data_IF_297773827016
#
_entry.id   IF_297773827016
#
_cell.length_a   1.000
_cell.length_b   1.000
_cell.length_c   1.000
_cell.angle_alpha   90.00
_cell.angle_beta   90.00
_cell.angle_gamma   90.00
#
_symmetry.space_group_name_H-M   'P 1'
#
loop_
_entity.id
_entity.type
_entity.pdbx_description
1 polymer ?
#
# COMPACT_ATOMS: atom_id res chain seq x y z
N UNK A 1 -33.64 53.10 -7.94
CA UNK A 1 -32.52 52.73 -6.76
C UNK A 1 -32.51 51.46 -7.23
N UNK A 2 -31.89 50.97 -8.76
CA UNK A 2 -31.25 50.24 -9.51
C UNK A 2 -30.91 48.68 -8.89
N UNK A 3 -31.76 47.51 -8.78
CA UNK A 3 -31.27 46.61 -8.62
C UNK A 3 -29.60 46.06 -9.00
N UNK A 4 -28.74 45.99 -8.54
CA UNK A 4 -27.78 45.66 -9.26
C UNK A 4 -27.93 44.09 -9.50
N UNK A 5 -28.27 43.55 -10.45
CA UNK A 5 -28.13 41.74 -10.83
C UNK A 5 -26.57 41.32 -10.09
N UNK A 6 -26.85 40.56 -9.31
CA UNK A 6 -25.04 40.08 -8.64
C UNK A 6 -25.34 38.74 -10.17
N UNK A 7 -24.44 38.96 -11.38
CA UNK A 7 -24.04 38.22 -12.05
C UNK A 7 -22.41 37.72 -11.57
N UNK A 8 -23.00 36.37 -10.41
CA UNK A 8 -21.78 35.67 -9.86
C UNK A 8 -22.19 34.43 -10.87
N UNK A 9 -20.93 33.96 -11.67
CA UNK A 9 -20.93 32.94 -12.09
C UNK A 9 -20.43 32.22 -11.89
N UNK A 10 -21.00 31.13 -10.92
CA UNK A 10 -19.95 29.69 -10.98
C UNK A 10 -18.54 29.64 -11.71
N UNK A 11 -17.33 29.93 -11.33
CA UNK A 11 -15.93 29.41 -11.59
C UNK A 11 -16.46 28.67 -11.30
N UNK A 12 -16.47 27.07 -12.41
CA UNK A 12 -16.04 25.88 -11.90
C UNK A 12 -14.32 25.73 -11.36
N UNK A 13 -13.83 25.52 -9.98
CA UNK A 13 -13.28 25.39 -9.38
C UNK A 13 -12.02 24.25 -10.04
N UNK A 14 -10.93 24.57 -10.30
CA UNK A 14 -10.04 24.27 -11.18
C UNK A 14 -9.56 22.91 -10.43
N UNK A 15 -8.94 21.92 -11.30
CA UNK A 15 -8.72 20.51 -10.39
C UNK A 15 -7.50 19.94 -10.64
N UNK A 16 -6.19 19.46 -10.06
CA UNK A 16 -5.20 18.78 -10.02
C UNK A 16 -5.38 17.34 -9.66
N UNK A 17 -5.63 16.35 -10.97
CA UNK A 17 -5.87 15.39 -10.42
C UNK A 17 -4.83 14.87 -10.78
N UNK A 18 -4.54 14.11 -9.56
CA UNK A 18 -3.20 12.87 -9.53
C UNK A 18 -3.44 11.61 -9.72
N UNK A 19 -2.42 11.29 -10.52
CA UNK A 19 -2.70 9.58 -11.15
C UNK A 19 -1.93 8.35 -9.87
N UNK A 20 -2.37 7.56 -9.18
CA UNK A 20 -1.77 6.47 -8.29
C UNK A 20 -1.88 5.13 -8.51
N UNK A 21 -0.91 4.36 -8.88
CA UNK A 21 -1.01 3.18 -9.23
C UNK A 21 0.61 2.82 -9.68
N UNK A 22 0.40 1.55 -9.48
CA UNK A 22 1.52 0.54 -10.10
C UNK A 22 1.79 1.08 -11.18
N UNK A 23 3.28 0.84 -11.89
CA UNK A 23 3.22 1.09 -13.71
C UNK A 23 2.35 -0.33 -13.94
N UNK A 24 2.58 0.28 -15.47
CA UNK A 24 1.49 -0.70 -16.16
C UNK A 24 0.26 -0.96 -15.87
N UNK A 25 -0.44 -0.19 -14.61
CA UNK A 25 -2.14 -0.38 -13.89
C UNK A 25 -2.72 0.36 -15.08
N UNK A 26 -2.40 0.88 -16.23
CA UNK A 26 -3.65 1.76 -17.03
C UNK A 26 -3.36 3.52 -16.90
N UNK A 27 -2.74 3.79 -15.85
CA UNK A 27 -2.74 5.21 -15.74
C UNK A 27 -2.58 6.28 -16.78
N UNK A 28 -1.62 6.16 -17.74
CA UNK A 28 -1.98 6.83 -18.87
C UNK A 28 -3.06 6.26 -19.98
N UNK A 29 -3.74 5.35 -19.23
CA UNK A 29 -4.68 5.50 -20.28
C UNK A 29 -6.04 6.11 -19.58
N UNK A 30 -6.11 6.15 -18.10
CA UNK A 30 -7.08 6.82 -17.78
C UNK A 30 -6.75 8.03 -17.54
N UNK A 31 -5.54 8.87 -18.09
CA UNK A 31 -5.19 10.05 -17.91
C UNK A 31 -5.76 10.66 -19.58
N UNK A 32 -5.15 9.96 -20.20
CA UNK A 32 -5.77 10.31 -22.04
C UNK A 32 -7.64 10.35 -22.31
N UNK A 33 -8.03 9.37 -21.88
CA UNK A 33 -9.48 9.57 -21.18
C UNK A 33 -10.02 11.33 -20.77
N UNK A 34 -9.02 11.51 -19.46
CA UNK A 34 -9.53 12.35 -18.99
C UNK A 34 -9.35 13.82 -19.37
N UNK A 35 -8.41 14.04 -20.53
CA UNK A 35 -7.74 15.19 -21.14
C UNK A 35 -8.69 15.11 -22.34
N UNK A 36 -9.21 13.86 -22.91
CA UNK A 36 -10.42 13.88 -23.92
C UNK A 36 -11.60 14.46 -23.62
N UNK A 37 -12.20 14.20 -22.38
CA UNK A 37 -13.38 14.31 -21.73
C UNK A 37 -13.13 16.05 -21.43
N UNK A 38 -11.97 16.20 -20.73
CA UNK A 38 -12.29 17.43 -19.74
C UNK A 38 -11.71 18.78 -20.46
N UNK A 39 -10.58 18.38 -21.29
CA UNK A 39 -9.81 19.29 -22.08
C UNK A 39 -8.81 19.81 -21.04
N UNK A 40 -8.24 19.21 -20.17
CA UNK A 40 -7.43 19.17 -19.31
C UNK A 40 -5.96 19.11 -19.77
N UNK A 41 -5.00 19.96 -19.00
CA UNK A 41 -3.31 19.49 -19.26
C UNK A 41 -3.10 18.60 -19.00
N UNK A 42 -2.16 17.41 -19.71
CA UNK A 42 -1.48 16.08 -18.78
C UNK A 42 -0.30 16.37 -19.44
N UNK A 43 0.55 16.10 -17.76
CA UNK A 43 1.92 16.42 -17.39
C UNK A 43 1.82 14.78 -17.01
N UNK A 44 3.40 14.44 -17.60
CA UNK A 44 3.70 13.02 -17.42
C UNK A 44 5.14 13.41 -16.66
N UNK A 45 5.47 12.43 -15.92
CA UNK A 45 6.49 12.47 -15.35
C UNK A 45 7.55 11.71 -16.36
N UNK A 46 8.64 11.86 -16.09
CA UNK A 46 9.89 11.52 -16.87
C UNK A 46 10.19 10.18 -17.06
N UNK A 47 9.95 9.02 -17.96
CA UNK A 47 9.76 7.81 -17.71
C UNK A 47 11.17 7.23 -17.68
N UNK A 48 11.77 7.52 -18.71
CA UNK A 48 13.49 7.17 -19.19
C UNK A 48 14.49 6.60 -17.26
N UNK A 49 13.85 7.49 -16.52
CA UNK A 49 14.31 6.60 -15.02
C UNK A 49 13.52 5.26 -14.56
N UNK A 50 13.69 4.57 -15.18
CA UNK A 50 13.24 3.28 -15.19
C UNK A 50 14.07 2.00 -14.75
N UNK A 51 15.28 2.14 -14.62
CA UNK A 51 16.35 1.12 -14.36
C UNK A 51 17.19 1.50 -12.76
N UNK A 52 17.52 2.17 -12.29
CA UNK A 52 18.45 2.11 -11.23
C UNK A 52 18.31 3.27 -10.14
N UNK A 53 17.39 4.00 -9.77
CA UNK A 53 17.12 4.78 -8.87
C UNK A 53 15.71 4.19 -8.25
N UNK A 54 16.48 3.53 -7.04
CA UNK A 54 15.82 2.90 -6.14
C UNK A 54 15.14 4.34 -4.81
N UNK A 55 14.09 4.67 -4.56
CA UNK A 55 13.82 5.82 -4.01
C UNK A 55 14.94 6.07 -2.34
N UNK A 56 15.58 5.28 -2.53
CA UNK A 56 16.95 5.97 -2.04
C UNK A 56 17.68 7.31 -2.55
N UNK A 57 17.46 7.55 -3.69
CA UNK A 57 18.23 8.25 -4.38
C UNK A 57 17.76 9.84 -4.22
N UNK A 58 17.10 10.20 -3.27
CA UNK A 58 16.84 11.42 -2.52
C UNK A 58 18.50 12.46 -2.05
N UNK A 59 19.26 11.50 -2.24
CA UNK A 59 20.41 11.76 -2.35
C UNK A 59 21.61 12.00 -3.38
N UNK A 60 20.57 11.99 -4.96
CA UNK A 60 21.73 12.33 -5.83
C UNK A 60 21.02 13.54 -6.80
N UNK A 61 22.07 14.62 -7.33
CA UNK A 61 22.25 15.45 -7.66
C UNK A 61 20.58 15.15 -8.63
N UNK A 62 20.76 14.36 -9.51
CA UNK A 62 19.61 14.13 -10.77
C UNK A 62 18.12 13.81 -9.98
N UNK A 63 18.06 13.34 -8.73
CA UNK A 63 16.58 13.05 -8.48
C UNK A 63 16.34 14.37 -8.15
N UNK A 64 16.93 15.02 -7.64
CA UNK A 64 16.01 16.61 -7.27
C UNK A 64 15.69 17.86 -8.59
N UNK A 65 16.76 17.54 -9.41
CA UNK A 65 16.72 17.86 -10.83
C UNK A 65 15.34 17.77 -11.68
N UNK A 66 14.82 16.34 -11.34
CA UNK A 66 13.64 15.88 -12.46
C UNK A 66 12.59 16.30 -11.32
N UNK A 67 12.65 16.45 -10.15
CA UNK A 67 11.51 16.72 -9.22
C UNK A 67 10.97 18.11 -9.64
N UNK A 68 12.49 19.11 -9.77
CA UNK A 68 11.98 20.41 -10.10
C UNK A 68 11.20 20.54 -11.09
N UNK A 69 11.84 20.38 -12.51
CA UNK A 69 11.62 19.56 -13.77
C UNK A 69 9.85 20.03 -13.89
N UNK A 70 9.38 18.83 -12.98
CA UNK A 70 8.10 18.53 -13.10
C UNK A 70 7.00 19.28 -12.21
N UNK A 71 7.70 20.62 -11.23
CA UNK A 71 6.95 21.05 -10.59
C UNK A 71 6.79 22.22 -11.53
N UNK A 72 7.78 22.42 -11.86
CA UNK A 72 7.59 24.08 -12.68
C UNK A 72 6.93 23.75 -14.08
N UNK A 73 6.55 22.21 -14.81
CA UNK A 73 6.04 21.82 -15.81
C UNK A 73 4.51 22.22 -14.56
N UNK A 74 4.15 22.05 -14.04
CA UNK A 74 3.10 22.37 -13.15
C UNK A 74 2.76 23.95 -12.81
N UNK A 75 3.66 24.77 -12.28
CA UNK A 75 3.50 25.57 -12.54
C UNK A 75 2.84 26.62 -13.14
N UNK A 76 3.10 26.05 -14.46
CA UNK A 76 3.65 26.62 -16.14
C UNK A 76 2.20 25.94 -16.21
N UNK A 77 1.60 25.28 -16.10
CA UNK A 77 0.34 24.31 -16.82
C UNK A 77 -0.93 25.48 -15.80
N UNK A 78 -0.52 25.89 -14.62
CA UNK A 78 -1.31 26.02 -13.48
C UNK A 78 -1.67 27.65 -14.29
N UNK A 79 -0.76 28.13 -14.80
CA UNK A 79 -1.02 29.47 -15.11
C UNK A 79 -2.27 29.41 -16.34
N UNK A 80 -2.99 28.28 -17.08
CA UNK A 80 -3.62 28.25 -17.86
C UNK A 80 -4.64 28.03 -17.26
N UNK A 81 -5.32 28.16 -15.68
CA UNK A 81 -6.15 28.30 -15.53
C UNK A 81 -7.43 26.89 -15.96
N UNK A 82 -7.00 25.85 -16.48
CA UNK A 82 -7.43 24.68 -16.72
C UNK A 82 -7.36 23.57 -15.78
N UNK A 83 -8.36 22.53 -15.56
CA UNK A 83 -7.93 21.14 -15.10
C UNK A 83 -6.01 20.43 -15.51
N UNK A 84 -6.16 19.69 -14.15
CA UNK A 84 -4.54 19.43 -14.82
C UNK A 84 -4.75 17.83 -14.47
N UNK A 85 -3.79 16.86 -15.30
CA UNK A 85 -4.26 15.35 -15.10
C UNK A 85 -2.09 15.40 -15.12
N UNK A 86 -2.11 14.81 -13.84
CA UNK A 86 -0.23 14.01 -13.12
C UNK A 86 -0.43 12.98 -12.96
N UNK A 87 0.52 12.58 -14.04
CA UNK A 87 0.84 11.28 -14.58
C UNK A 87 2.10 10.70 -14.22
N UNK A 88 2.72 10.38 -12.97
CA UNK A 88 4.24 10.69 -13.16
C UNK A 88 4.57 8.84 -11.11
N UNK A 89 5.89 8.82 -10.93
CA UNK A 89 5.78 7.76 -10.26
C UNK A 89 5.31 8.43 -8.68
N UNK A 90 4.26 8.50 -8.48
CA UNK A 90 3.64 8.94 -6.97
C UNK A 90 3.26 7.91 -6.08
N UNK A 91 4.14 7.16 -5.89
CA UNK A 91 4.31 5.97 -5.07
C UNK A 91 3.73 6.31 -3.51
N UNK A 92 4.65 7.33 -3.33
CA UNK A 92 4.45 7.52 -1.13
C UNK A 92 3.83 9.04 -1.43
N UNK A 93 3.45 9.33 -0.32
CA UNK A 93 2.64 10.41 0.60
C UNK A 93 3.80 11.47 0.31
N UNK A 94 5.32 11.15 0.40
CA UNK A 94 6.33 11.96 0.41
C UNK A 94 6.64 12.50 -1.11
N UNK A 95 6.25 11.78 -1.83
CA UNK A 95 6.36 12.63 -3.00
C UNK A 95 4.95 13.02 -3.81
N UNK A 96 3.87 12.75 -3.52
CA UNK A 96 2.77 13.46 -3.57
C UNK A 96 2.62 14.72 -2.72
N UNK A 97 2.89 14.80 -1.78
CA UNK A 97 2.54 16.20 -0.73
C UNK A 97 3.00 17.54 -1.47
N UNK A 98 3.98 17.90 -1.92
CA UNK A 98 4.87 19.14 -2.89
C UNK A 98 3.77 19.54 -3.52
N UNK A 99 3.24 18.37 -4.41
CA UNK A 99 1.74 18.81 -5.64
C UNK A 99 0.93 19.29 -5.02
N UNK A 100 0.40 18.35 -4.04
CA UNK A 100 -0.61 18.54 -3.71
C UNK A 100 -0.54 20.76 -2.85
N UNK A 101 0.77 20.51 -2.07
CA UNK A 101 0.82 21.76 -1.68
C UNK A 101 0.92 23.17 -2.45
N UNK A 102 1.94 22.87 -4.04
CA UNK A 102 1.56 23.81 -4.79
C UNK A 102 0.21 23.90 -5.04
N UNK A 103 -0.97 22.88 -5.69
CA UNK A 103 -1.79 23.16 -6.13
C UNK A 103 -2.59 23.71 -5.49
N UNK A 104 -2.88 23.51 -3.83
CA UNK A 104 -3.52 24.59 -3.21
C UNK A 104 -3.16 26.02 -3.01
N UNK A 105 -1.87 26.25 -2.93
CA UNK A 105 -1.19 27.46 -3.39
C UNK A 105 -1.79 28.11 -4.46
N UNK A 106 -2.11 27.93 -5.17
CA UNK A 106 -2.89 28.17 -6.37
C UNK A 106 -4.36 28.26 -6.56
N UNK A 107 -4.94 27.75 -5.52
CA UNK A 107 -6.07 27.61 -5.58
C UNK A 107 -7.08 26.41 -6.39
N UNK A 108 -6.31 25.28 -6.44
CA UNK A 108 -6.85 24.62 -7.12
C UNK A 108 -7.48 23.39 -6.21
N UNK A 109 -8.34 22.56 -6.48
CA UNK A 109 -8.83 21.37 -5.89
C UNK A 109 -8.06 20.35 -6.29
N UNK A 110 -7.99 19.32 -4.73
CA UNK A 110 -6.88 18.33 -5.42
C UNK A 110 -7.59 17.17 -5.18
N UNK A 111 -7.47 15.92 -6.64
CA UNK A 111 -7.97 15.01 -6.51
C UNK A 111 -7.33 13.94 -6.96
N UNK A 112 -7.52 12.50 -6.18
CA UNK A 112 -6.86 11.06 -6.61
C UNK A 112 -7.38 10.10 -7.34
N UNK A 113 -7.16 10.18 -8.23
CA UNK A 113 -7.51 8.61 -9.22
C UNK A 113 -6.37 7.40 -8.62
N UNK A 114 -7.22 6.65 -7.81
CA UNK A 114 -6.11 5.84 -7.54
C UNK A 114 -6.78 4.26 -8.38
N UNK A 115 -6.06 3.02 -8.71
CA UNK A 115 -5.74 2.64 -9.45
C UNK A 115 -5.16 1.66 -8.59
N UNK A 116 -5.93 0.53 -8.40
CA UNK A 116 -6.09 -0.65 -7.23
C UNK A 116 -6.46 -1.93 -7.47
N UNK A 117 -6.20 -2.24 -9.11
CA UNK A 117 -5.82 -3.33 -9.74
C UNK A 117 -4.99 -4.33 -9.56
N UNK A 118 -5.09 -5.86 -9.38
CA UNK A 118 -4.78 -6.74 -8.89
C UNK A 118 -2.81 -7.08 -9.59
N UNK A 119 -1.87 -7.19 -9.04
CA UNK A 119 -0.31 -7.43 -9.82
C UNK A 119 -0.33 -7.89 -11.19
N UNK A 120 -1.10 -8.99 -11.49
CA UNK A 120 -1.63 -9.56 -12.56
C UNK A 120 -2.30 -8.88 -13.50
N UNK A 121 -2.81 -8.11 -13.37
CA UNK A 121 -3.26 -7.39 -14.56
C UNK A 121 -1.84 -5.88 -14.72
N UNK A 122 -1.20 -5.84 -14.14
CA UNK A 122 -0.16 -4.96 -14.51
C UNK A 122 0.99 -6.01 -15.26
N UNK A 123 1.01 -6.72 -15.00
CA UNK A 123 2.02 -7.60 -15.29
C UNK A 123 1.34 -8.03 -17.01
N UNK A 124 0.08 -8.60 -17.05
CA UNK A 124 -0.35 -8.89 -18.38
C UNK A 124 -0.59 -7.65 -19.49
N UNK A 125 -0.82 -6.24 -18.69
CA UNK A 125 -0.54 -4.79 -19.63
C UNK A 125 0.95 -5.06 -19.55
N UNK A 126 1.98 -5.32 -19.06
CA UNK A 126 3.43 -5.01 -19.33
C UNK A 126 3.66 -5.89 -20.73
N UNK A 127 3.18 -7.16 -20.49
CA UNK A 127 3.40 -8.11 -21.65
C UNK A 127 3.45 -7.33 -22.82
N UNK A 128 2.28 -6.84 -22.95
CA UNK A 128 1.54 -6.08 -24.26
C UNK A 128 2.71 -5.06 -24.26
N UNK A 129 3.09 -4.18 -23.56
CA UNK A 129 3.91 -3.24 -23.78
C UNK A 129 5.15 -3.98 -24.60
N UNK A 130 5.64 -4.97 -24.06
CA UNK A 130 6.79 -5.01 -24.52
C UNK A 130 7.09 -5.93 -26.12
N UNK A 131 5.50 -7.04 -26.42
CA UNK A 131 5.43 -7.00 -27.70
C UNK A 131 4.89 -5.81 -28.30
N UNK A 132 4.71 -5.09 -28.03
CA UNK A 132 4.50 -3.69 -29.14
C UNK A 132 6.22 -2.42 -28.91
N UNK A 133 6.74 -3.33 -28.53
CA UNK A 133 8.30 -2.86 -28.48
C UNK A 133 8.39 -1.32 -27.32
N UNK A 134 7.09 -1.36 -26.64
CA UNK A 134 7.37 -0.05 -25.95
C UNK A 134 8.05 -0.14 -24.75
N UNK A 135 8.24 0.47 -23.57
CA UNK A 135 9.39 0.38 -22.68
C UNK A 135 8.65 -0.27 -21.43
N UNK A 136 8.90 -1.22 -21.14
CA UNK A 136 8.44 -2.61 -20.31
C UNK A 136 9.14 -2.46 -19.22
N UNK A 137 8.87 -3.11 -18.14
CA UNK A 137 9.46 -3.06 -16.71
C UNK A 137 9.66 -4.87 -16.43
N UNK A 138 10.62 -5.55 -15.67
CA UNK A 138 11.16 -6.51 -14.85
C UNK A 138 9.95 -6.62 -14.10
N UNK A 139 9.66 -7.91 -14.00
CA UNK A 139 8.75 -8.76 -12.62
C UNK A 139 9.28 -8.27 -11.34
N UNK A 140 10.17 -8.14 -11.24
CA UNK A 140 10.61 -7.82 -9.63
C UNK A 140 10.66 -6.58 -10.05
N UNK A 141 10.48 -5.48 -10.89
CA UNK A 141 10.29 -3.93 -10.75
C UNK A 141 9.20 -3.67 -10.37
N UNK A 142 7.90 -4.48 -10.82
CA UNK A 142 6.55 -4.27 -10.93
C UNK A 142 6.34 -5.14 -9.96
N UNK A 143 6.52 -5.88 -9.01
CA UNK A 143 6.57 -6.44 -7.12
C UNK A 143 6.87 -5.51 -6.48
N UNK A 144 8.29 -5.29 -6.65
CA UNK A 144 9.06 -3.55 -5.84
C UNK A 144 8.20 -2.70 -5.56
N UNK A 145 7.47 -2.47 -7.29
CA UNK A 145 6.50 -1.08 -7.25
C UNK A 145 4.71 -1.23 -6.63
N UNK A 146 5.03 -2.41 -6.00
CA UNK A 146 3.34 -3.36 -5.57
C UNK A 146 3.38 -2.66 -4.10
N UNK A 147 4.61 -3.99 -3.92
CA UNK A 147 5.05 -3.39 -2.25
C UNK A 147 5.00 -2.10 -1.82
N UNK A 148 6.16 -1.17 -2.46
CA UNK A 148 5.96 0.61 -1.85
C UNK A 148 4.90 1.20 -2.36
N UNK A 149 3.88 0.91 -2.62
CA UNK A 149 2.88 1.37 -3.30
C UNK A 149 2.30 1.90 -1.58
N UNK A 150 2.17 3.18 -1.50
CA UNK A 150 1.22 3.60 -0.18
C UNK A 150 -0.26 4.10 -1.10
N UNK A 151 -1.10 3.90 -0.59
CA UNK A 151 -2.65 4.23 -0.96
C UNK A 151 -2.78 6.01 -0.96
N UNK A 152 -3.47 6.70 -1.61
CA UNK A 152 -3.72 7.84 -1.01
C UNK A 152 -4.64 7.98 0.01
N UNK A 153 -4.78 8.69 0.79
CA UNK A 153 -5.53 8.85 1.98
C UNK A 153 -5.55 10.39 2.28
N UNK A 154 -6.98 10.51 2.93
CA UNK A 154 -7.05 12.25 2.97
C UNK A 154 -6.33 13.19 3.86
N UNK A 155 -5.61 12.28 4.90
CA UNK A 155 -4.40 12.78 5.73
C UNK A 155 -3.64 13.33 4.40
N UNK A 156 -3.16 13.05 3.31
CA UNK A 156 -2.73 13.96 2.87
C UNK A 156 -2.76 15.20 2.03
N UNK A 157 -4.06 15.40 2.48
CA UNK A 157 -4.75 16.60 2.29
C UNK A 157 -5.68 16.91 1.04
N UNK A 158 -6.16 14.84 0.55
CA UNK A 158 -7.19 15.27 -1.08
C UNK A 158 -8.06 15.56 -0.86
N UNK A 159 -8.92 16.54 -1.39
CA UNK A 159 -9.77 16.87 -1.73
C UNK A 159 -11.42 15.82 -2.05
N UNK A 160 -10.62 15.01 -2.56
CA UNK A 160 -11.06 13.62 -3.41
C UNK A 160 -10.27 12.15 -3.58
N UNK A 161 -11.07 11.40 -3.54
CA UNK A 161 -10.22 10.24 -4.08
C UNK A 161 -11.54 9.35 -4.57
N UNK A 162 -10.66 9.00 -5.94
CA UNK A 162 -12.06 8.18 -6.65
C UNK A 162 -10.61 7.00 -6.47
N UNK A 163 -11.26 6.15 -6.38
CA UNK A 163 -10.63 4.27 -6.78
C UNK A 163 -11.08 3.69 -7.76
N UNK A 164 -10.25 2.93 -8.78
CA UNK A 164 -10.53 2.24 -10.38
C UNK A 164 -10.09 1.08 -9.72
N UNK A 165 -11.04 -0.13 -9.61
CA UNK A 165 -10.89 -1.39 -9.26
C UNK A 165 -11.51 -1.99 -10.46
N UNK A 166 -11.10 -3.29 -10.80
CA UNK A 166 -11.51 -4.13 -11.81
C UNK A 166 -12.00 -5.77 -11.18
N UNK A 167 -12.14 -5.52 -9.47
CA UNK A 167 -12.24 -6.44 -8.82
C UNK A 167 -14.11 -6.46 -8.57
N UNK A 168 -14.22 -7.94 -9.11
CA UNK A 168 -15.50 -8.19 -9.29
C UNK A 168 -16.08 -8.18 -7.54
N UNK A 169 -17.49 -8.41 -7.59
CA UNK A 169 -18.28 -8.30 -6.42
C UNK A 169 -18.49 -10.24 -6.06
N UNK A 170 -18.37 -10.45 -5.20
CA UNK A 170 -18.76 -12.25 -4.98
C UNK A 170 -19.94 -11.94 -4.73
N UNK A 171 -21.15 -12.28 -5.09
CA UNK A 171 -22.28 -11.99 -4.64
C UNK A 171 -22.93 -12.71 -3.51
N UNK A 172 -22.13 -13.83 -3.34
CA UNK A 172 -22.60 -14.76 -2.51
C UNK A 172 -21.34 -14.59 -0.87
N UNK A 173 -20.46 -14.31 -1.20
CA UNK A 173 -19.74 -13.54 0.05
C UNK A 173 -20.34 -12.14 0.74
N UNK A 174 -20.91 -11.45 -0.68
CA UNK A 174 -21.44 -10.12 0.01
C UNK A 174 -22.57 -10.18 0.48
N UNK A 175 -23.75 -10.99 0.15
CA UNK A 175 -24.75 -11.57 0.73
C UNK A 175 -24.69 -11.54 2.11
N UNK A 176 -23.91 -12.74 1.95
CA UNK A 176 -23.32 -13.40 3.28
C UNK A 176 -22.60 -12.42 4.74
N UNK A 177 -21.84 -11.32 4.43
CA UNK A 177 -21.35 -10.51 5.15
C UNK A 177 -22.37 -9.47 5.25
N UNK A 178 -23.30 -9.20 4.74
CA UNK A 178 -24.45 -8.36 5.09
C UNK A 178 -25.42 -8.72 5.38
N UNK A 179 -25.71 -10.13 5.52
CA UNK A 179 -26.77 -10.70 6.36
C UNK A 179 -26.34 -10.69 7.91
N UNK A 180 -24.92 -10.98 7.62
CA UNK A 180 -23.94 -11.14 9.36
C UNK A 180 -23.95 -10.35 9.63
N UNK A 181 -23.86 -8.82 9.89
CA UNK A 181 -22.85 -7.65 9.77
C UNK A 181 -22.90 -7.47 11.02
N UNK A 182 -24.07 -7.73 12.08
CA UNK A 182 -24.49 -7.70 13.45
C UNK A 182 -23.53 -8.62 14.02
N UNK A 183 -23.85 -10.30 13.93
CA UNK A 183 -22.77 -10.77 14.12
C UNK A 183 -21.50 -11.21 13.63
N UNK A 184 -20.78 -10.65 12.73
CA UNK A 184 -19.45 -10.14 12.51
C UNK A 184 -19.16 -9.39 13.42
N UNK A 185 -19.59 -8.45 13.57
CA UNK A 185 -19.57 -6.93 14.76
C UNK A 185 -19.25 -7.94 15.86
N UNK A 186 -20.21 -8.68 17.02
CA UNK A 186 -20.33 -9.33 17.93
C UNK A 186 -19.32 -10.44 18.37
N UNK A 187 -19.30 -11.02 17.57
CA UNK A 187 -18.47 -12.41 17.16
C UNK A 187 -17.71 -13.03 16.03
N UNK A 188 -16.67 -12.00 16.27
CA UNK A 188 -16.03 -12.03 14.47
C UNK A 188 -14.74 -13.35 14.24
N UNK A 189 -14.55 -13.53 15.79
CA UNK A 189 -13.29 -15.11 15.18
C UNK A 189 -14.29 -16.13 15.58
N UNK A 190 -15.40 -16.20 16.00
CA UNK A 190 -15.98 -17.33 16.28
C UNK A 190 -16.60 -17.78 14.29
N UNK A 191 -17.00 -16.33 13.73
CA UNK A 191 -17.46 -16.51 12.60
C UNK A 191 -16.74 -16.92 11.23
N UNK A 192 -15.49 -16.29 11.81
CA UNK A 192 -14.16 -16.56 10.50
C UNK A 192 -13.90 -18.00 10.95
N UNK A 193 -13.98 -18.36 11.90
CA UNK A 193 -13.11 -20.25 12.42
C UNK A 193 -14.73 -21.31 11.81
N UNK A 194 -15.73 -20.33 11.68
CA UNK A 194 -16.71 -21.36 10.75
C UNK A 194 -15.97 -20.82 9.12
N UNK A 195 -16.14 -20.42 9.16
CA UNK A 195 -15.76 -19.96 7.80
C UNK A 195 -14.41 -21.09 7.33
N UNK A 196 -13.78 -21.02 8.23
CA UNK A 196 -12.33 -21.61 7.99
C UNK A 196 -13.00 -23.14 8.45
N UNK A 197 -13.74 -23.31 8.78
CA UNK A 197 -14.48 -24.93 9.24
C UNK A 197 -15.22 -25.66 8.06
N UNK A 198 -15.81 -24.98 7.20
CA UNK A 198 -16.48 -25.27 6.07
C UNK A 198 -15.94 -24.53 4.78
N UNK A 199 -14.81 -24.60 5.08
CA UNK A 199 -13.78 -24.51 3.37
C UNK A 199 -14.93 -22.69 2.68
N UNK A 200 -14.98 -22.14 3.29
CA UNK A 200 -15.42 -20.81 2.76
C UNK A 200 -14.87 -19.71 2.80
N UNK A 201 -14.07 -19.38 3.90
CA UNK A 201 -12.61 -18.85 4.43
C UNK A 201 -11.74 -18.99 2.79
N UNK A 202 -11.34 -19.84 2.50
CA UNK A 202 -10.48 -20.00 1.83
C UNK A 202 -10.63 -19.52 0.16
N UNK A 203 -12.44 -20.05 0.27
CA UNK A 203 -13.13 -19.35 -1.32
C UNK A 203 -13.87 -18.20 -1.60
N UNK A 204 -13.59 -17.51 -0.15
CA UNK A 204 -14.21 -16.02 -0.32
C UNK A 204 -13.50 -14.87 -0.13
N UNK A 205 -12.21 -15.23 1.10
CA UNK A 205 -11.30 -14.86 1.95
C UNK A 205 -10.13 -15.00 1.17
N UNK A 206 -9.49 -15.97 0.69
CA UNK A 206 -8.10 -16.29 0.49
C UNK A 206 -6.81 -15.62 1.12
N UNK A 207 -6.90 -14.21 0.91
CA UNK A 207 -6.31 -13.68 1.88
C UNK A 207 -5.73 -13.62 2.97
N UNK A 208 -7.28 -13.92 3.72
CA UNK A 208 -6.82 -14.44 5.31
C UNK A 208 -6.49 -16.06 5.43
N UNK A 209 -7.15 -16.59 4.54
CA UNK A 209 -6.79 -17.92 4.65
C UNK A 209 -5.69 -18.29 4.61
N UNK A 210 -4.96 -17.67 3.74
CA UNK A 210 -3.40 -17.94 3.47
C UNK A 210 -2.39 -17.19 4.41
N UNK A 211 -3.29 -16.59 5.51
CA UNK A 211 -2.36 -16.49 6.58
C UNK A 211 -2.38 -17.76 7.76
N UNK A 212 -2.86 -18.80 7.37
CA UNK A 212 -2.79 -19.60 8.51
C UNK A 212 -1.78 -20.41 8.70
N UNK A 213 -0.74 -20.72 7.51
CA UNK A 213 0.36 -21.67 7.47
C UNK A 213 1.44 -20.83 8.04
N UNK A 214 1.58 -19.52 8.16
CA UNK A 214 2.52 -18.32 7.92
C UNK A 214 2.90 -18.18 9.24
N UNK A 215 4.16 -18.86 9.80
CA UNK A 215 4.78 -18.41 10.87
C UNK A 215 5.27 -17.56 10.45
N UNK A 216 5.50 -16.80 11.98
CA UNK A 216 6.07 -15.03 12.34
C UNK A 216 7.35 -15.58 12.24
N UNK A 217 8.11 -16.42 12.35
CA UNK A 217 9.76 -16.70 12.59
C UNK A 217 10.34 -15.43 13.22
N UNK A 218 9.59 -15.02 14.42
CA UNK A 218 9.96 -13.91 15.33
C UNK A 218 9.97 -13.90 17.00
N UNK A 219 11.13 -14.37 17.99
CA UNK A 219 10.85 -14.28 18.96
C UNK A 219 10.12 -14.06 19.98
N UNK A 220 9.43 -12.70 19.46
CA UNK A 220 8.40 -11.93 19.95
C UNK A 220 7.40 -12.14 19.74
N UNK A 221 6.96 -13.15 18.57
CA UNK A 221 5.67 -13.64 18.30
C UNK A 221 5.06 -15.32 18.50
N UNK A 222 4.33 -15.30 19.48
CA UNK A 222 4.12 -16.81 19.86
C UNK A 222 2.74 -17.52 18.64
N UNK A 223 2.14 -16.72 18.35
CA UNK A 223 1.52 -17.32 17.14
C UNK A 223 1.52 -17.22 15.30
N UNK A 224 0.73 -18.02 14.81
CA UNK A 224 0.94 -17.73 13.17
C UNK A 224 0.30 -16.35 12.89
N UNK A 225 0.70 -15.85 11.66
CA UNK A 225 -0.08 -14.90 11.25
C UNK A 225 -1.59 -14.61 11.78
N UNK A 226 -2.08 -15.92 11.01
CA UNK A 226 -3.66 -15.92 11.45
C UNK A 226 -3.96 -15.94 12.84
N UNK A 227 -3.65 -16.35 13.60
CA UNK A 227 -3.79 -16.80 15.23
C UNK A 227 -3.92 -15.48 15.99
N UNK A 228 -2.59 -14.41 15.71
CA UNK A 228 -2.40 -13.04 15.54
C UNK A 228 -4.00 -12.26 15.15
N UNK A 229 -3.99 -12.48 14.29
CA UNK A 229 -5.31 -11.42 13.12
C UNK A 229 -6.06 -11.74 14.03
N UNK A 230 -6.92 -13.04 14.19
CA UNK A 230 -8.00 -13.72 15.66
C UNK A 230 -7.77 -13.37 16.88
N UNK A 231 -6.78 -13.34 17.59
CA UNK A 231 -6.81 -12.66 18.59
C UNK A 231 -6.65 -11.41 18.84
N UNK A 232 -6.12 -10.51 17.90
CA UNK A 232 -6.46 -9.22 17.70
C UNK A 232 -7.59 -8.56 17.52
N UNK A 233 -8.48 -9.43 16.71
CA UNK A 233 -10.44 -9.22 15.81
C UNK A 233 -11.22 -9.32 17.17
N UNK A 234 -10.52 -10.43 18.25
CA UNK A 234 -11.40 -10.50 19.32
C UNK A 234 -11.49 -9.14 20.30
N UNK A 235 -10.56 -8.34 20.30
CA UNK A 235 -10.13 -7.46 20.76
C UNK A 235 -11.44 -6.02 20.72
N UNK A 236 -11.47 -6.16 19.63
CA UNK A 236 -12.48 -4.95 19.04
C UNK A 236 -14.03 -5.45 18.65
N UNK A 237 -14.36 -7.17 19.51
CA UNK A 237 -15.43 -7.54 19.21
C UNK A 237 -16.64 -6.72 20.12
N UNK A 238 -17.64 -6.33 19.46
CA UNK A 238 -18.89 -5.63 20.05
C UNK A 238 -18.27 -3.94 19.87
N UNK A 239 -17.75 -3.84 19.06
CA UNK A 239 -17.27 -1.93 18.83
C UNK A 239 -17.83 -1.89 17.41
N UNK A 240 -17.24 -1.79 16.29
CA UNK A 240 -17.57 -1.34 15.10
C UNK A 240 -17.62 -2.54 13.90
N UNK A 241 -18.26 -2.04 13.08
CA UNK A 241 -17.57 -2.77 11.92
C UNK A 241 -16.32 -2.65 11.05
N UNK A 242 -16.15 -1.07 10.94
CA UNK A 242 -15.12 -0.40 10.47
C UNK A 242 -13.73 -1.34 11.03
N UNK A 243 -13.79 -1.08 12.91
CA UNK A 243 -12.47 -1.77 13.57
C UNK A 243 -12.56 -3.37 13.64
N UNK A 244 -13.43 -4.00 13.51
CA UNK A 244 -13.49 -5.59 12.86
C UNK A 244 -12.85 -5.81 11.62
N UNK A 245 -13.58 -5.10 10.82
CA UNK A 245 -12.56 -5.09 9.34
C UNK A 245 -11.35 -4.96 9.34
N UNK A 246 -11.01 -3.64 10.65
CA UNK A 246 -9.22 -3.05 10.10
C UNK A 246 -8.73 -4.54 10.64
N UNK A 247 -9.08 -5.10 12.37
CA UNK A 247 -8.17 -6.07 12.44
C UNK A 247 -7.95 -7.08 11.76
N UNK A 248 -9.09 -7.67 11.23
CA UNK A 248 -9.30 -9.08 10.41
C UNK A 248 -8.42 -9.09 9.24
N UNK A 249 -7.94 -7.69 8.77
CA UNK A 249 -7.32 -7.23 7.80
C UNK A 249 -6.07 -6.39 7.80
N UNK A 250 -6.03 -6.38 9.15
CA UNK A 250 -4.56 -5.46 9.51
C UNK A 250 -3.26 -5.87 8.84
N UNK A 251 -3.22 -7.55 9.32
CA UNK A 251 -1.84 -8.11 8.92
C UNK A 251 -1.54 -9.18 7.46
N UNK A 252 -2.55 -9.04 7.01
CA UNK A 252 -2.92 -10.07 5.82
C UNK A 252 -1.83 -10.04 5.14
N UNK A 253 -1.09 -8.72 4.56
CA UNK A 253 -0.02 -8.35 3.60
C UNK A 253 0.81 -9.20 3.93
N UNK A 254 0.99 -9.60 5.56
CA UNK A 254 2.44 -11.00 5.85
C UNK A 254 2.33 -12.14 5.02
N UNK A 255 0.95 -12.35 4.89
CA UNK A 255 0.73 -13.70 3.66
C UNK A 255 0.87 -13.76 2.56
N UNK A 256 0.90 -12.64 1.74
CA UNK A 256 1.18 -11.94 0.42
C UNK A 256 2.92 -12.55 0.31
N UNK A 257 2.78 -13.52 -1.20
CA UNK A 257 3.91 -13.98 -1.73
C UNK A 257 5.18 -13.30 -1.72
N UNK A 258 6.36 -13.35 -1.01
CA UNK A 258 7.41 -12.66 -1.24
C UNK A 258 7.88 -11.98 0.23
N UNK A 259 6.38 -11.26 0.64
CA UNK A 259 7.22 -10.82 1.67
C UNK A 259 7.76 -10.83 2.83
N UNK A 260 7.33 -12.34 3.34
CA UNK A 260 8.36 -12.64 4.26
C UNK A 260 9.83 -12.98 3.83
N UNK A 261 10.76 -12.36 4.61
CA UNK A 261 12.05 -12.43 3.97
C UNK A 261 12.99 -12.54 4.97
N UNK A 262 13.81 -13.63 5.04
CA UNK A 262 15.57 -13.82 5.83
C UNK A 262 16.23 -12.84 4.83
N UNK A 263 17.25 -12.05 5.89
CA UNK A 263 17.94 -10.86 5.98
C UNK A 263 19.57 -11.44 6.07
N UNK A 264 20.17 -10.94 5.05
CA UNK A 264 22.10 -11.48 5.50
C UNK A 264 22.82 -10.17 5.23
N UNK A 265 24.01 -10.11 5.85
CA UNK A 265 24.99 -9.29 5.12
C UNK A 265 25.92 -9.54 4.77
N UNK A 266 26.73 -9.86 3.54
CA UNK A 266 27.62 -9.76 3.36
C UNK A 266 29.16 -9.46 3.88
N UNK A 267 29.88 -10.23 4.40
CA UNK A 267 30.74 -9.64 5.47
C UNK A 267 32.30 -10.06 4.60
N UNK A 268 32.46 -10.70 4.13
CA UNK A 268 33.61 -10.88 3.07
C UNK A 268 33.32 -11.43 1.42
N UNK A 269 33.90 -10.29 0.64
CA UNK A 269 33.40 -10.81 -0.65
C UNK A 269 33.20 -11.85 -1.14
N UNK A 270 32.80 -12.04 -1.89
CA UNK A 270 32.25 -13.46 -2.66
C UNK A 270 32.00 -13.40 -3.95
N UNK A 271 31.58 -13.76 -5.35
CA UNK A 271 31.73 -13.56 -6.31
C UNK A 271 31.09 -12.34 -7.06
N UNK A 272 29.79 -11.98 -7.29
CA UNK A 272 29.87 -10.48 -7.99
C UNK A 272 29.03 -9.66 -6.21
N UNK A 273 28.95 -10.30 -5.00
CA UNK A 273 28.79 -9.44 -3.80
C UNK A 273 29.63 -8.47 -3.30
N UNK A 274 29.82 -7.59 -2.67
CA UNK A 274 30.56 -6.87 -2.29
C UNK A 274 30.49 -6.92 -0.13
N UNK A 275 30.88 -6.74 0.38
CA UNK A 275 31.12 -6.87 1.53
C UNK A 275 30.24 -5.12 2.00
N UNK A 276 29.17 -5.49 2.73
CA UNK A 276 28.02 -4.75 3.10
C UNK A 276 27.20 -4.80 2.56
N UNK A 277 27.23 -5.40 1.50
CA UNK A 277 25.78 -5.83 0.64
C UNK A 277 25.10 -6.42 1.60
N UNK A 278 23.54 -5.99 1.16
CA UNK A 278 22.42 -6.56 1.93
C UNK A 278 21.66 -7.72 0.81
N UNK A 279 21.46 -9.06 1.29
CA UNK A 279 20.97 -10.15 0.51
C UNK A 279 19.82 -10.88 1.50
N UNK A 280 18.49 -11.32 0.44
CA UNK A 280 17.74 -12.43 0.90
C UNK A 280 18.21 -13.20 0.96
N UNK A 281 17.79 -14.28 2.13
CA UNK A 281 18.34 -15.62 2.21
C UNK A 281 16.77 -16.50 1.54
N UNK A 282 17.35 -17.13 0.72
CA UNK A 282 16.08 -17.74 -0.18
C UNK A 282 15.71 -19.05 0.67
N UNK A 283 16.88 -19.79 0.83
CA UNK A 283 16.69 -21.02 2.41
C UNK A 283 16.39 -20.36 3.30
N UNK A 284 16.06 -19.14 3.96
CA UNK A 284 16.13 -18.90 5.41
C UNK A 284 15.34 -19.75 5.89
N UNK A 285 13.99 -20.28 5.51
CA UNK A 285 13.13 -20.42 6.35
C UNK A 285 13.47 -22.57 6.99
N UNK A 286 13.94 -23.17 5.65
CA UNK A 286 14.09 -24.64 5.78
C UNK A 286 15.41 -24.31 6.77
N UNK A 287 16.76 -23.47 7.05
CA UNK A 287 17.62 -23.28 7.87
C UNK A 287 17.08 -23.19 9.44
N UNK A 288 15.72 -22.03 9.29
CA UNK A 288 15.23 -22.08 10.70
C UNK A 288 14.79 -23.01 10.98
N UNK A 289 13.94 -24.23 10.02
CA UNK A 289 12.87 -24.83 10.59
C UNK A 289 13.83 -26.32 10.82
N UNK A 290 15.00 -26.22 10.49
CA UNK A 290 16.05 -27.34 10.93
C UNK A 290 16.11 -28.29 9.34
N UNK A 291 15.48 -27.76 8.34
CA UNK A 291 15.07 -28.71 7.39
C UNK A 291 16.56 -28.44 6.24
N UNK A 292 17.03 -27.45 6.57
CA UNK A 292 18.26 -27.45 5.68
C UNK A 292 19.63 -26.86 6.79
N UNK A 293 20.52 -27.84 6.68
CA UNK A 293 21.66 -28.26 7.33
C UNK A 293 22.99 -28.12 7.16
N UNK A 294 23.17 -27.39 5.58
CA UNK A 294 24.03 -27.20 4.38
C UNK A 294 24.82 -26.08 5.22
N UNK A 295 26.13 -26.15 4.20
CA UNK A 295 27.02 -25.33 4.34
C UNK A 295 27.26 -23.69 3.57
N UNK A 296 26.22 -23.40 3.26
CA UNK A 296 25.51 -22.57 2.16
C UNK A 296 24.41 -21.91 2.44
N UNK A 297 24.34 -20.64 2.17
CA UNK A 297 23.12 -20.04 1.77
C UNK A 297 22.68 -19.53 0.65
N UNK A 298 21.47 -20.13 -0.03
CA UNK A 298 21.12 -19.53 -1.20
C UNK A 298 20.65 -18.38 -1.69
N UNK A 299 21.06 -17.21 -2.40
CA UNK A 299 21.05 -16.12 -2.36
C UNK A 299 20.95 -16.02 -4.66
N UNK A 300 19.54 -15.20 -4.74
CA UNK A 300 19.28 -15.20 -6.04
C UNK A 300 19.64 -16.28 -6.89
N UNK A 301 19.26 -17.66 -5.78
CA UNK A 301 19.42 -19.10 -6.57
C UNK A 301 21.32 -19.24 -6.73
N UNK A 302 21.68 -18.70 -6.00
CA UNK A 302 23.64 -19.14 -5.84
C UNK A 302 23.46 -19.12 -4.82
N UNK A 303 24.88 -20.46 -4.49
CA UNK A 303 25.29 -20.86 -2.90
C UNK A 303 26.26 -20.10 -2.63
N UNK A 304 26.02 -19.10 -1.63
CA UNK A 304 26.97 -18.48 -1.00
C UNK A 304 27.61 -19.27 0.39
N UNK A 305 29.19 -19.69 1.09
CA UNK A 305 29.26 -20.65 1.78
C UNK A 305 28.79 -19.32 2.79
N UNK A 306 28.20 -20.36 4.43
CA UNK A 306 27.80 -19.60 5.16
C UNK A 306 29.07 -18.69 5.82
N UNK A 307 30.22 -19.00 5.84
CA UNK A 307 31.49 -18.06 6.35
C UNK A 307 31.39 -16.42 6.06
N UNK A 308 30.29 -16.28 4.57
CA UNK A 308 31.19 -14.73 3.89
C UNK A 308 29.24 -14.09 4.76
N UNK A 309 28.44 -14.21 4.92
CA UNK A 309 27.34 -14.26 5.27
C UNK A 309 26.88 -13.88 6.82
N UNK A 310 26.82 -12.31 7.69
CA UNK A 310 26.17 -12.85 8.61
C UNK A 310 24.63 -12.50 8.87
N UNK A 311 24.34 -13.43 9.05
CA UNK A 311 22.48 -13.53 8.94
C UNK A 311 21.80 -13.18 9.92
N UNK A 312 20.70 -12.47 9.50
CA UNK A 312 19.14 -12.12 10.49
C UNK A 312 18.03 -13.28 10.18
N UNK A 313 18.04 -14.63 10.59
CA UNK A 313 17.89 -15.37 10.59
C UNK A 313 15.73 -15.38 10.73
N UNK A 314 15.61 -13.75 11.22
CA UNK A 314 14.19 -13.51 11.54
C UNK A 314 13.04 -13.02 10.43
N UNK A 315 12.11 -14.06 10.18
CA UNK A 315 11.21 -13.30 9.44
C UNK A 315 10.86 -12.00 9.51
N UNK A 316 10.82 -11.06 8.14
CA UNK A 316 10.78 -9.65 8.32
C UNK A 316 9.56 -9.55 7.27
N UNK A 317 8.53 -8.64 7.50
CA UNK A 317 7.59 -8.43 6.83
C UNK A 317 7.68 -6.66 6.33
N UNK A 318 8.61 -6.49 5.51
CA UNK A 318 8.47 -5.47 5.19
C UNK A 318 7.27 -4.40 4.48
N UNK A 319 7.15 -3.76 4.33
CA UNK A 319 6.30 -2.83 3.68
C UNK A 319 4.53 -3.60 3.76
N UNK A 320 4.46 -4.75 4.65
CA UNK A 320 2.80 -5.71 4.39
C UNK A 320 2.00 -4.38 4.62
N UNK A 321 1.95 -3.59 5.37
CA UNK A 321 1.20 -2.70 5.99
C UNK A 321 0.66 -1.94 4.05
N UNK A 322 1.38 -1.61 3.63
CA UNK A 322 0.67 -0.94 2.10
C UNK A 322 0.33 -2.06 1.46
N UNK A 323 0.53 -3.14 1.48
CA UNK A 323 -0.27 -4.59 0.50
C UNK A 323 -1.47 -4.51 1.12
N UNK A 324 -1.35 -5.00 2.66
CA UNK A 324 -2.65 -5.22 2.92
C UNK A 324 -3.68 -3.67 3.25
N UNK A 325 -3.10 -2.65 2.93
CA UNK A 325 -4.25 -1.81 2.63
C UNK A 325 -4.49 -1.98 1.11
N UNK A 326 -4.11 -2.28 0.20
CA UNK A 326 -4.18 -2.30 -1.44
C UNK A 326 -5.70 -3.41 -1.22
N UNK A 327 -4.87 -4.97 -0.33
CA UNK A 327 -5.55 -6.32 -0.22
C UNK A 327 -7.02 -5.84 0.27
N UNK A 328 -7.30 -5.18 1.58
CA UNK A 328 -8.44 -4.87 1.93
C UNK A 328 -9.28 -4.01 1.54
N UNK A 329 -8.53 -2.49 0.38
CA UNK A 329 -9.64 -2.76 -0.67
C UNK A 329 -10.34 -3.14 -1.32
N UNK A 330 -10.00 -4.23 -1.76
CA UNK A 330 -10.32 -4.88 -3.02
C UNK A 330 -10.94 -5.50 -2.65
N UNK A 331 -11.03 -6.60 -1.04
CA UNK A 331 -11.77 -7.18 -0.49
C UNK A 331 -13.00 -7.22 -0.40
N UNK A 332 -12.69 -5.61 0.39
CA UNK A 332 -14.24 -4.94 0.86
C UNK A 332 -14.65 -4.84 -0.08
N UNK A 333 -14.48 -4.32 -1.29
CA UNK A 333 -15.59 -3.61 -2.49
C UNK A 333 -15.85 -5.47 -3.23
N UNK A 334 -15.16 -6.33 -3.26
CA UNK A 334 -15.35 -7.45 -3.76
C UNK A 334 -16.63 -7.94 -2.79
N UNK A 335 -17.15 -7.70 -1.44
CA UNK A 335 -17.59 -8.15 -0.48
C UNK A 335 -19.36 -7.13 -0.73
N UNK A 336 -18.88 -5.97 -1.74
CA UNK A 336 -19.90 -5.27 -1.92
C UNK A 336 -20.01 -3.98 -1.03
N UNK A 337 -19.37 -4.04 0.29
CA UNK A 337 -18.88 -2.59 0.95
C UNK A 337 -18.74 -1.40 -0.18
N UNK A 338 -19.10 -0.08 0.33
CA UNK A 338 -18.59 0.96 -0.47
C UNK A 338 -17.59 1.43 -0.67
N UNK A 339 -17.10 2.08 -1.32
CA UNK A 339 -15.64 2.71 -1.66
C UNK A 339 -15.30 3.49 -0.93
N UNK A 340 -16.25 4.24 0.01
CA UNK A 340 -15.81 4.95 1.38
C UNK A 340 -15.41 4.28 2.49
N UNK A 341 -15.90 3.20 2.65
CA UNK A 341 -16.11 1.98 3.77
C UNK A 341 -14.48 1.52 3.31
N UNK A 342 -14.49 1.05 2.32
CA UNK A 342 -13.24 0.47 1.71
C UNK A 342 -11.98 1.31 2.48
N UNK A 343 -12.08 2.49 1.79
CA UNK A 343 -11.16 3.61 1.68
C UNK A 343 -10.41 3.58 3.21
N UNK A 344 -11.43 4.01 4.22
CA UNK A 344 -11.62 4.23 5.60
C UNK A 344 -10.69 3.19 6.06
N UNK A 345 -11.07 2.04 5.56
CA UNK A 345 -10.44 0.29 6.43
C UNK A 345 -9.15 0.75 6.20
N UNK A 346 -9.00 0.39 4.85
CA UNK A 346 -7.71 0.09 4.20
C UNK A 346 -6.89 1.39 5.07
N UNK A 347 -7.00 2.82 5.11
CA UNK A 347 -5.98 3.52 5.75
C UNK A 347 -5.51 3.31 7.14
N UNK A 348 -6.45 3.00 7.80
CA UNK A 348 -6.36 2.29 8.66
C UNK A 348 -5.31 1.00 8.95
N UNK A 349 -4.95 0.24 8.14
CA UNK A 349 -4.43 -0.89 7.76
C UNK A 349 -2.76 0.04 7.41
N UNK A 350 -3.02 1.12 6.46
CA UNK A 350 -1.53 1.42 5.90
C UNK A 350 -1.05 2.04 7.02
N UNK A 351 -1.57 2.71 8.25
CA UNK A 351 -1.06 3.61 8.98
C UNK A 351 -1.06 2.52 10.85
N UNK A 352 -1.50 1.37 10.50
CA UNK A 352 -1.70 0.87 11.56
C UNK A 352 -0.13 0.25 12.10
N UNK A 353 1.22 0.45 11.66
CA UNK A 353 2.53 0.31 12.49
C UNK A 353 2.96 1.69 12.56
N UNK A 354 2.19 2.73 12.75
CA UNK A 354 2.81 4.02 12.95
C UNK A 354 2.18 4.36 14.27
N UNK A 355 1.66 4.23 15.24
CA UNK A 355 1.78 4.52 16.49
C UNK A 355 3.35 3.92 16.94
N UNK A 356 3.81 4.88 18.39
CA UNK A 356 4.75 4.59 18.88
C UNK A 356 4.80 2.85 19.57
N UNK A 357 5.50 2.62 19.99
CA UNK A 357 5.59 0.55 20.34
C UNK A 357 5.04 0.98 21.68
N UNK A 358 6.08 1.43 22.53
CA UNK A 358 6.69 2.28 23.95
C UNK A 358 5.66 3.41 24.51
N UNK A 359 4.19 3.42 24.37
CA UNK A 359 3.74 4.60 25.12
C UNK A 359 3.89 5.23 26.47
N UNK A 360 5.04 4.77 27.53
CA UNK A 360 5.30 5.35 28.76
C UNK A 360 6.40 6.05 28.25
N UNK A 361 7.36 5.46 27.53
CA UNK A 361 8.56 6.64 26.65
C UNK A 361 8.16 7.49 25.72
N UNK A 362 7.29 7.32 25.24
CA UNK A 362 7.29 8.28 24.41
C UNK A 362 7.47 9.44 24.05
N UNK A 363 8.48 10.15 23.45
CA UNK A 363 8.62 11.50 23.27
C UNK A 363 7.00 12.55 22.31
N UNK A 364 6.99 13.61 22.88
CA UNK A 364 6.05 14.51 22.88
C UNK A 364 6.47 14.88 20.89
N UNK A 365 7.95 15.16 20.39
CA UNK A 365 7.85 14.90 19.08
C UNK A 365 7.68 13.95 18.29
N UNK A 366 7.78 12.37 18.76
CA UNK A 366 7.32 11.20 18.21
C UNK A 366 5.64 11.38 18.00
N UNK A 367 4.92 11.83 19.09
CA UNK A 367 3.34 11.87 18.69
C UNK A 367 3.09 12.97 18.27
N UNK A 368 3.59 14.24 17.64
CA UNK A 368 3.72 14.92 16.78
C UNK A 368 3.38 14.98 15.29
N UNK A 369 4.80 13.72 15.42
CA UNK A 369 4.80 13.06 14.07
C UNK A 369 3.75 11.80 13.68
N UNK A 370 3.64 11.12 14.79
CA UNK A 370 2.34 10.66 14.42
C UNK A 370 1.33 11.13 14.11
N UNK A 371 0.38 12.45 14.84
CA UNK A 371 -1.10 13.39 14.01
C UNK A 371 -0.26 13.61 13.10
N UNK A 372 0.86 14.35 12.70
CA UNK A 372 1.10 14.89 11.34
C UNK A 372 1.14 14.08 10.51
N UNK A 373 1.00 12.53 10.17
CA UNK A 373 0.91 11.81 9.25
C UNK A 373 -0.49 11.13 9.12
N UNK A 374 -1.04 10.75 10.60
CA UNK A 374 -2.71 10.24 10.63
C UNK A 374 -3.69 10.73 10.82
N UNK A 375 -3.59 12.28 11.32
CA UNK A 375 -4.46 13.48 11.32
C UNK A 375 -5.90 12.78 11.70
N UNK A 376 -7.10 12.60 10.71
CA UNK A 376 -8.11 12.52 11.70
C UNK A 376 -8.33 10.76 11.92
N UNK A 377 -7.07 10.38 11.71
CA UNK A 377 -7.50 8.53 11.91
C UNK A 377 -6.51 8.18 13.06
N UNK A 378 -5.96 9.43 13.85
CA UNK A 378 -5.19 9.03 15.20
C UNK A 378 -5.76 8.16 16.56
N UNK A 379 -6.99 8.76 16.19
CA UNK A 379 -7.87 8.16 17.69
C UNK A 379 -8.44 6.78 17.09
N UNK A 380 -8.40 6.33 16.23
CA UNK A 380 -9.06 5.01 15.71
C UNK A 380 -7.40 4.62 15.38
N UNK A 381 -6.30 4.46 15.37
CA UNK A 381 -5.12 3.86 15.03
C UNK A 381 -4.66 3.83 16.95
N UNK A 382 -5.09 4.38 17.88
CA UNK A 382 -5.10 4.04 18.98
C UNK A 382 -5.61 3.25 19.69
N UNK A 383 -6.61 2.62 19.41
CA UNK A 383 -7.64 1.02 19.39
C UNK A 383 -6.83 0.46 18.35
N UNK A 384 -6.65 0.67 17.33
CA UNK A 384 -5.83 -0.82 16.39
C UNK A 384 -4.74 -1.25 16.85
N UNK A 385 -3.89 -0.38 17.55
CA UNK A 385 -2.98 -0.20 18.09
C UNK A 385 -2.55 -1.10 20.01
N UNK A 386 -3.83 -1.27 20.42
CA UNK A 386 -4.09 -1.45 21.61
C UNK A 386 -4.36 -3.04 21.53
N UNK A 387 -5.50 -3.38 20.50
CA UNK A 387 -6.02 -4.20 20.09
C UNK A 387 -4.54 -5.31 19.24
N UNK A 388 -3.78 -4.50 18.50
CA UNK A 388 -2.72 -5.50 17.79
C UNK A 388 -1.83 -5.84 19.50
N UNK A 389 -1.56 -4.93 20.14
CA UNK A 389 -0.50 -5.49 21.25
C UNK A 389 -1.79 -6.35 21.94
N UNK A 390 -2.68 -6.20 22.39
CA UNK A 390 -3.44 -7.43 23.34
C UNK A 390 -3.25 -8.90 22.31
N UNK A 391 -3.47 -9.13 20.83
CA UNK A 391 -3.12 -10.30 20.18
C UNK A 391 -1.91 -10.93 20.01
N UNK A 392 -0.48 -10.53 20.77
CA UNK A 392 0.64 -11.06 20.91
C UNK A 392 0.96 -12.25 21.95
#
# INVERSE_FOLDING_TARGET
>A
MIMKENKGGSASMTVLTVLVGIPASGKSAVARELIEATNSIWIQGDRSHHATSGEQDVRTNSGDLVFRKLQDQLRTAMQSGRNIVLDAKLRTPTYRKPYLELARKHGYATEAIFLNDPLETALANNEKLREQGELSLSEEQLRRAERLLQIPTYAEGFDKIKVRTKEPIDEEAAAFFHAHKARLIKEPCKLIRELEADGRLEKWLPELHNAIPVDQHNPHHHFTVYEHIIKASETVAGSSLKMVWTMLLHDIGKAYPGIKQFLGVVTTPFGRWQAKDRVLIDNGADIREGRDLGDFYSVQGEKIPKAHIKTDLNGHFYDHENLGAQLSYRILTRFGYSHDFALNVATLIQFHMLMPRDIVTVELAQLRKFYAKTGPYAADLMLVRLADTRGK
#
